data_IF_512244441598
#
_entry.id   IF_512244441598
#
_cell.length_a   1.000
_cell.length_b   1.000
_cell.length_c   1.000
_cell.angle_alpha   90.00
_cell.angle_beta   90.00
_cell.angle_gamma   90.00
#
_symmetry.space_group_name_H-M   'P 1'
#
loop_
_entity.id
_entity.type
_entity.pdbx_description
1 polymer ?
#
# COMPACT_ATOMS: atom_id res chain seq x y z
N UNK A 1 5.66 35.98 -12.15
CA UNK A 1 4.85 34.83 -11.57
C UNK A 1 3.71 34.76 -12.31
N UNK A 2 3.83 33.46 -12.78
CA UNK A 2 2.72 33.15 -14.01
C UNK A 2 1.92 32.30 -13.64
N UNK A 3 1.01 31.98 -12.72
CA UNK A 3 -0.08 31.16 -12.14
C UNK A 3 -0.25 29.70 -12.91
N UNK A 4 0.63 29.27 -13.46
CA UNK A 4 0.22 28.00 -14.39
C UNK A 4 -0.48 26.82 -13.27
N UNK A 5 -2.04 27.36 -13.66
CA UNK A 5 -2.92 26.36 -12.79
C UNK A 5 -2.70 25.00 -13.26
N UNK A 6 -1.41 23.97 -12.75
CA UNK A 6 -1.42 22.70 -12.10
C UNK A 6 -2.91 22.47 -12.27
N UNK A 7 -3.70 22.11 -13.51
CA UNK A 7 -5.22 20.91 -13.09
C UNK A 7 -4.67 19.34 -12.12
N UNK A 8 -4.45 19.62 -11.06
CA UNK A 8 -4.37 18.75 -10.12
C UNK A 8 -4.71 17.27 -10.71
N UNK A 9 -3.95 16.15 -11.42
CA UNK A 9 -5.02 14.89 -11.91
C UNK A 9 -4.98 14.26 -10.67
N UNK A 10 -5.86 14.26 -10.12
CA UNK A 10 -6.53 13.24 -8.73
C UNK A 10 -6.75 12.19 -9.73
N UNK A 11 -5.89 11.08 -8.78
CA UNK A 11 -5.55 9.72 -9.55
C UNK A 11 -6.42 8.91 -8.63
N UNK A 12 -7.58 8.66 -9.68
CA UNK A 12 -8.43 7.59 -8.92
C UNK A 12 -7.99 6.21 -8.87
N UNK A 13 -8.01 5.31 -7.81
CA UNK A 13 -7.89 3.93 -8.05
C UNK A 13 -8.74 3.39 -8.90
N UNK A 14 -7.87 2.21 -9.24
CA UNK A 14 -9.24 1.26 -9.63
C UNK A 14 -10.03 0.66 -9.31
N UNK A 15 -11.31 0.70 -9.33
CA UNK A 15 -12.58 -0.15 -9.10
C UNK A 15 -12.38 -1.57 -9.38
N UNK A 16 -13.42 -2.70 -8.84
CA UNK A 16 -13.69 -3.82 -9.33
C UNK A 16 -14.34 -3.54 -10.77
N UNK A 17 -14.10 -4.75 -11.94
CA UNK A 17 -14.21 -4.32 -13.40
C UNK A 17 -14.26 -2.68 -13.67
N UNK A 18 -13.41 -1.89 -13.75
CA UNK A 18 -13.40 -0.43 -13.87
C UNK A 18 -13.01 -0.59 -15.22
N UNK A 19 -13.77 -0.15 -16.16
CA UNK A 19 -13.54 -0.09 -17.25
C UNK A 19 -12.58 0.32 -18.13
N UNK A 20 -11.77 0.83 -17.66
CA UNK A 20 -10.10 1.27 -17.80
C UNK A 20 -9.43 0.01 -18.43
N UNK A 21 -9.87 -0.68 -17.43
CA UNK A 21 -8.55 -2.33 -17.39
C UNK A 21 -8.86 -2.93 -19.29
N UNK A 22 -8.03 -2.81 -19.88
CA UNK A 22 -7.78 -3.78 -20.70
C UNK A 22 -7.76 -5.19 -20.63
N UNK A 23 -8.09 -5.86 -21.86
CA UNK A 23 -7.70 -7.68 -21.62
C UNK A 23 -6.42 -8.00 -21.59
N UNK A 24 -5.29 -7.05 -21.77
CA UNK A 24 -3.83 -7.52 -21.42
C UNK A 24 -3.82 -7.03 -20.06
N UNK A 25 -4.40 -5.63 -19.44
CA UNK A 25 -4.28 -5.71 -17.96
C UNK A 25 -5.27 -6.51 -17.22
N UNK A 26 -6.10 -7.26 -17.52
CA UNK A 26 -6.53 -8.22 -16.71
C UNK A 26 -5.88 -9.53 -16.66
N UNK A 27 -5.42 -9.76 -17.63
CA UNK A 27 -4.21 -11.11 -17.77
C UNK A 27 -2.85 -10.56 -16.93
N UNK A 28 -2.66 -9.61 -16.48
CA UNK A 28 -1.50 -9.06 -16.12
C UNK A 28 -1.40 -9.11 -14.42
N UNK A 29 -2.98 -8.56 -13.95
CA UNK A 29 -3.47 -8.76 -12.84
C UNK A 29 -4.01 -9.82 -11.86
N UNK A 30 -4.81 -10.72 -13.09
CA UNK A 30 -4.50 -12.18 -12.76
C UNK A 30 -3.50 -13.10 -12.11
N UNK A 31 -2.37 -12.45 -13.14
CA UNK A 31 -0.68 -13.35 -13.45
C UNK A 31 -0.25 -12.64 -11.81
N UNK A 32 -0.43 -11.82 -11.57
CA UNK A 32 0.39 -10.40 -10.41
C UNK A 32 1.82 -10.18 -11.55
N UNK A 33 1.96 -10.27 -12.66
CA UNK A 33 2.90 -9.91 -13.53
C UNK A 33 3.00 -8.64 -13.51
N UNK A 34 1.92 -7.41 -13.53
CA UNK A 34 2.41 -5.91 -12.90
C UNK A 34 3.11 -5.91 -12.15
N UNK A 35 3.38 -7.19 -11.07
CA UNK A 35 4.44 -6.55 -9.72
C UNK A 35 5.81 -6.78 -10.23
N UNK A 36 6.28 -7.45 -11.09
CA UNK A 36 7.76 -7.66 -11.45
C UNK A 36 8.76 -6.93 -11.51
N UNK A 37 8.34 -5.19 -11.94
CA UNK A 37 8.81 -4.16 -12.17
C UNK A 37 9.34 -3.81 -10.61
N UNK A 38 8.37 -4.26 -9.82
CA UNK A 38 8.94 -4.17 -8.08
C UNK A 38 9.61 -4.94 -7.56
N UNK A 39 10.10 -6.05 -8.08
CA UNK A 39 10.64 -6.72 -7.58
C UNK A 39 12.26 -6.41 -8.10
N UNK A 40 12.13 -6.33 -9.49
CA UNK A 40 13.72 -5.28 -9.69
C UNK A 40 14.09 -4.24 -8.89
N UNK A 41 13.29 -3.18 -7.91
CA UNK A 41 12.96 -2.36 -7.25
C UNK A 41 14.09 -3.03 -5.77
N UNK A 42 13.69 -3.76 -5.76
CA UNK A 42 14.32 -4.43 -4.68
C UNK A 42 15.56 -5.42 -4.40
N UNK A 43 16.24 -5.61 -5.92
CA UNK A 43 17.31 -6.08 -6.25
C UNK A 43 18.43 -5.19 -6.51
N UNK A 44 17.30 -3.53 -6.94
CA UNK A 44 18.33 -2.78 -6.90
C UNK A 44 18.58 -2.01 -5.13
N UNK A 45 18.00 -2.54 -4.69
CA UNK A 45 18.01 -1.86 -3.08
C UNK A 45 16.84 -0.36 -2.74
N UNK A 46 16.34 -0.48 -3.90
CA UNK A 46 15.19 0.85 -3.96
C UNK A 46 14.25 0.46 -3.10
N UNK A 47 14.01 -0.74 -3.05
CA UNK A 47 12.33 -1.27 -1.76
C UNK A 47 12.75 -2.36 -1.25
N UNK A 48 12.53 -2.67 -0.47
CA UNK A 48 12.77 -3.82 0.50
C UNK A 48 11.25 -5.53 0.45
N UNK A 49 11.39 -6.51 0.57
CA UNK A 49 9.94 -7.21 0.49
C UNK A 49 9.24 -6.69 1.69
N UNK A 50 9.46 -6.10 2.70
CA UNK A 50 8.73 -6.25 3.68
C UNK A 50 8.62 -4.20 3.98
N UNK A 51 7.66 -3.78 4.31
CA UNK A 51 7.78 -1.85 5.08
C UNK A 51 6.43 -1.21 4.61
N UNK A 52 6.33 -0.34 4.77
CA UNK A 52 5.64 0.90 4.14
C UNK A 52 5.02 0.63 2.75
N UNK A 53 3.92 0.15 1.82
CA UNK A 53 3.76 0.81 0.96
C UNK A 53 3.88 1.61 -0.12
N UNK A 54 4.66 1.59 -0.73
CA UNK A 54 5.22 3.07 -1.75
C UNK A 54 3.33 3.88 -1.96
N UNK A 55 3.63 5.22 -1.74
CA UNK A 55 2.26 6.09 -2.03
C UNK A 55 2.75 6.67 -3.11
N UNK A 56 1.81 7.54 -4.20
CA UNK A 56 2.14 8.24 -5.09
C UNK A 56 1.96 10.24 -4.49
N UNK A 57 3.12 10.53 -4.67
CA UNK A 57 3.28 11.88 -4.45
C UNK A 57 1.93 13.20 -4.37
N UNK A 58 1.26 12.59 -5.57
CA UNK A 58 0.26 13.70 -5.63
C UNK A 58 -1.11 12.51 -5.13
N UNK A 59 -0.64 11.71 -4.17
CA UNK A 59 -2.66 11.24 -2.88
C UNK A 59 -2.91 11.52 -2.18
N UNK A 60 -4.34 11.70 -2.19
CA UNK A 60 -5.15 12.58 -1.71
C UNK A 60 -5.83 11.66 -0.61
N UNK A 61 -6.29 12.07 0.47
CA UNK A 61 -6.96 11.21 1.09
C UNK A 61 -8.33 11.94 1.15
N UNK A 62 -9.93 11.54 1.11
CA UNK A 62 -10.76 12.17 1.05
C UNK A 62 -11.64 11.75 2.66
N UNK A 63 -11.88 12.22 3.48
CA UNK A 63 -12.61 13.23 4.85
C UNK A 63 -13.80 12.96 4.56
N UNK A 64 -14.55 12.01 5.45
CA UNK A 64 -16.03 11.88 5.71
C UNK A 64 -17.14 13.18 5.19
N UNK A 65 -16.29 14.29 5.87
CA UNK A 65 -16.83 15.70 6.09
C UNK A 65 -16.66 16.44 4.38
N UNK A 66 -15.76 15.76 3.37
CA UNK A 66 -15.84 16.58 2.24
C UNK A 66 -14.38 17.48 2.59
N UNK A 67 -13.71 16.84 3.40
CA UNK A 67 -12.19 17.27 3.11
C UNK A 67 -11.32 16.54 2.73
N UNK A 68 -10.59 17.06 1.42
CA UNK A 68 -9.40 16.75 0.80
C UNK A 68 -7.96 17.08 1.76
N UNK A 69 -7.48 16.05 1.50
CA UNK A 69 -6.00 16.10 2.91
C UNK A 69 -4.69 15.43 2.28
N UNK A 70 -3.75 15.89 1.93
CA UNK A 70 -2.69 15.63 1.10
C UNK A 70 -2.15 14.74 2.13
N UNK A 71 -1.14 13.17 1.47
CA UNK A 71 -0.66 12.51 2.02
C UNK A 71 0.35 12.69 2.95
N UNK A 72 1.06 13.64 2.51
CA UNK A 72 2.41 14.76 3.66
C UNK A 72 1.51 15.04 5.13
N UNK A 73 0.59 15.60 5.03
CA UNK A 73 -0.31 16.20 6.07
C UNK A 73 -0.72 15.27 6.91
N UNK A 74 -0.81 13.91 6.54
CA UNK A 74 -1.33 12.70 7.45
C UNK A 74 -0.37 12.42 8.23
N UNK A 75 -0.68 12.58 9.89
CA UNK A 75 0.22 12.16 11.03
C UNK A 75 0.57 10.99 10.81
N UNK A 76 2.24 11.34 10.71
CA UNK A 76 3.03 9.48 10.49
C UNK A 76 3.46 9.65 9.25
N UNK A 77 3.47 10.14 8.14
CA UNK A 77 4.04 10.13 6.74
C UNK A 77 5.20 10.42 6.95
N UNK A 78 5.76 11.53 7.61
CA UNK A 78 7.89 11.51 8.12
C UNK A 78 8.21 10.21 8.45
N UNK A 79 7.64 9.38 9.58
CA UNK A 79 8.53 8.81 9.87
C UNK A 79 8.09 7.50 9.28
N UNK A 80 7.28 6.98 8.29
CA UNK A 80 7.07 5.98 7.06
C UNK A 80 8.06 6.02 6.35
N UNK A 81 8.35 7.16 5.56
CA UNK A 81 9.60 7.47 4.61
C UNK A 81 11.24 7.42 5.21
N UNK A 82 11.11 7.13 6.70
CA UNK A 82 12.26 6.44 6.94
C UNK A 82 12.96 4.93 6.96
N UNK A 83 11.89 4.46 6.98
CA UNK A 83 12.21 3.17 6.02
C UNK A 83 11.80 2.85 4.55
N UNK A 84 13.06 1.65 3.65
CA UNK A 84 12.41 1.50 2.77
C UNK A 84 11.01 1.02 2.21
N UNK A 85 10.52 1.66 0.94
CA UNK A 85 9.06 0.91 1.19
C UNK A 85 8.76 -0.52 0.60
N UNK A 86 7.98 -1.18 1.11
CA UNK A 86 7.61 -2.78 1.00
C UNK A 86 6.76 -3.25 0.09
N UNK A 87 7.04 -4.27 -0.37
CA UNK A 87 6.29 -4.79 -1.55
C UNK A 87 4.69 -5.89 -0.72
N UNK A 88 5.06 -5.61 0.14
CA UNK A 88 3.75 -6.30 1.92
C UNK A 88 4.53 -5.67 3.02
N UNK A 89 3.47 -5.55 3.53
CA UNK A 89 3.41 -5.01 5.42
C UNK A 89 2.74 -5.02 6.09
N UNK A 90 2.61 -5.08 7.48
CA UNK A 90 1.48 -5.19 8.07
C UNK A 90 0.59 -4.41 7.71
N UNK A 91 0.25 -3.32 6.94
CA UNK A 91 -1.10 -2.73 6.55
C UNK A 91 -1.72 -3.43 5.45
N UNK A 92 -0.49 -4.24 4.22
CA UNK A 92 -1.27 -4.91 3.58
C UNK A 92 -1.67 -5.78 3.60
N UNK A 93 -1.38 -6.89 4.91
CA UNK A 93 -2.03 -7.87 5.30
C UNK A 93 -3.29 -7.75 6.14
N UNK A 94 -2.88 -7.15 6.93
CA UNK A 94 -3.80 -6.73 7.93
C UNK A 94 -4.73 -6.06 7.87
N UNK A 95 -4.56 -4.69 6.80
CA UNK A 95 -5.72 -3.62 7.58
C UNK A 95 -7.27 -3.49 6.25
N UNK A 96 -8.18 -3.71 7.21
CA UNK A 96 -9.17 -3.63 5.95
C UNK A 96 -8.95 -2.38 5.13
N UNK A 97 -9.32 -3.12 3.54
CA UNK A 97 -9.27 -2.27 2.38
C UNK A 97 -9.97 -0.79 2.45
N UNK A 98 -11.04 -0.58 2.97
CA UNK A 98 -11.76 0.58 2.92
C UNK A 98 -11.08 1.61 4.17
N UNK A 99 -9.93 1.45 4.75
CA UNK A 99 -9.99 1.91 6.24
C UNK A 99 -9.04 3.64 5.78
N UNK A 100 -9.41 4.75 6.14
CA UNK A 100 -8.82 5.59 5.66
C UNK A 100 -6.57 5.28 5.65
N UNK A 101 -6.09 6.28 5.03
CA UNK A 101 -4.06 6.23 5.39
C UNK A 101 -4.00 6.57 6.63
N UNK A 102 -4.79 7.30 7.38
CA UNK A 102 -4.72 7.84 8.78
C UNK A 102 -4.86 6.32 9.73
N UNK A 103 -5.26 5.56 9.56
CA UNK A 103 -5.33 4.33 9.85
C UNK A 103 -4.42 3.34 9.41
N UNK A 104 -4.08 3.48 8.08
CA UNK A 104 -3.18 2.55 7.64
C UNK A 104 -1.67 3.01 8.19
N UNK A 105 -1.42 4.04 8.09
CA UNK A 105 -0.22 4.51 8.81
C UNK A 105 0.21 3.87 10.16
N UNK A 106 -1.06 3.80 10.69
CA UNK A 106 -0.53 3.40 12.60
C UNK A 106 -0.13 2.27 12.26
N UNK A 107 -0.57 1.25 11.20
CA UNK A 107 0.14 -0.18 10.85
C UNK A 107 1.86 -0.30 10.31
N UNK A 108 1.85 0.70 9.23
CA UNK A 108 3.16 1.13 8.95
C UNK A 108 3.92 1.37 10.15
N UNK A 109 3.42 2.28 10.90
CA UNK A 109 4.34 2.53 12.02
C UNK A 109 4.52 1.64 13.12
N UNK A 110 3.13 0.64 13.13
CA UNK A 110 3.45 -0.38 13.97
C UNK A 110 4.61 -1.29 13.59
N UNK A 111 4.45 -1.75 12.27
CA UNK A 111 5.86 -2.23 11.54
C UNK A 111 7.37 -1.80 12.04
N UNK A 112 7.55 -0.58 11.83
CA UNK A 112 8.74 0.40 11.92
C UNK A 112 9.42 -0.07 12.97
N UNK A 113 8.13 0.11 14.15
CA UNK A 113 8.81 -0.13 15.84
C UNK A 113 8.97 -1.54 16.44
N UNK A 114 8.13 -2.85 15.16
CA UNK A 114 8.66 -3.82 15.51
C UNK A 114 9.65 -5.17 14.96
N UNK A 115 9.72 -4.36 13.94
CA UNK A 115 11.08 -4.92 12.72
C UNK A 115 11.40 -5.29 13.02
N UNK A 116 11.34 -7.12 12.46
CA UNK A 116 12.66 -7.94 13.07
C UNK A 116 12.79 -9.31 11.92
N UNK A 117 13.99 -9.91 11.70
CA UNK A 117 13.58 -11.03 10.85
C UNK A 117 12.24 -12.39 11.06
N UNK A 118 12.12 -12.34 12.25
CA UNK A 118 10.40 -13.34 12.04
C UNK A 118 9.84 -12.65 11.47
N UNK A 119 9.29 -11.25 12.25
CA UNK A 119 7.80 -10.71 11.54
C UNK A 119 8.06 -10.60 10.17
N UNK A 120 9.18 -10.53 9.42
CA UNK A 120 9.52 -9.86 7.95
C UNK A 120 8.82 -11.37 7.04
N UNK A 121 9.52 -12.57 7.63
CA UNK A 121 9.54 -13.72 6.97
C UNK A 121 7.93 -14.20 7.00
N UNK A 122 7.16 -13.60 8.80
CA UNK A 122 5.83 -14.07 8.73
C UNK A 122 4.87 -13.34 7.86
N UNK A 123 5.53 -11.94 7.38
CA UNK A 123 4.28 -11.16 6.61
C UNK A 123 4.44 -11.43 5.48
N UNK A 124 6.21 -12.23 4.56
CA UNK A 124 6.46 -12.49 3.64
C UNK A 124 5.12 -13.74 2.78
N UNK A 125 5.32 -14.80 3.85
CA UNK A 125 4.39 -15.99 3.81
C UNK A 125 2.99 -15.88 3.93
N UNK A 126 2.56 -15.04 4.83
CA UNK A 126 1.01 -14.56 5.01
C UNK A 126 0.55 -13.82 3.65
N UNK A 127 1.30 -12.96 2.92
CA UNK A 127 1.04 -12.05 1.50
C UNK A 127 1.11 -13.06 0.78
N UNK A 128 2.50 -13.94 0.68
CA UNK A 128 2.01 -15.23 -0.73
C UNK A 128 1.19 -16.02 -0.55
N UNK A 129 0.50 -16.43 0.73
CA UNK A 129 -0.59 -17.23 1.07
C UNK A 129 -2.23 -16.34 0.40
N UNK A 130 -2.10 -15.51 1.01
CA UNK A 130 -3.17 -14.69 0.77
C UNK A 130 -3.03 -14.22 -1.05
N UNK A 131 -2.22 -14.09 -1.74
CA UNK A 131 -1.66 -13.93 -3.05
C UNK A 131 -2.37 -15.21 -3.67
N UNK A 132 -1.97 -16.15 -3.02
CA UNK A 132 -1.63 -17.69 -4.01
C UNK A 132 -3.57 -18.32 -3.92
N UNK A 133 -3.97 -17.56 -2.49
CA UNK A 133 -5.48 -18.57 -2.22
C UNK A 133 -6.34 -17.57 -3.47
N UNK A 134 -6.11 -16.42 -3.80
CA UNK A 134 -6.58 -15.20 -4.33
C UNK A 134 -8.25 -14.88 -3.53
N UNK A 135 -7.32 -14.33 -2.06
CA UNK A 135 -8.74 -14.23 -1.17
C UNK A 135 -8.39 -12.68 -1.02
N UNK A 136 -8.26 -11.63 -1.91
CA UNK A 136 -8.19 -10.33 -1.64
C UNK A 136 -8.91 -9.67 -1.04
N UNK A 137 -10.17 -10.28 -0.78
CA UNK A 137 -11.11 -9.45 -0.16
C UNK A 137 -11.78 -10.01 1.11
N UNK A 138 -10.86 -10.86 1.65
CA UNK A 138 -11.06 -11.44 3.20
C UNK A 138 -9.56 -10.73 4.21
N UNK A 139 -9.24 -9.64 4.11
CA UNK A 139 -8.11 -8.76 4.57
C UNK A 139 -9.16 -8.27 5.96
N UNK A 140 -8.27 -8.72 7.36
CA UNK A 140 -9.56 -8.31 8.56
C UNK A 140 -8.82 -9.44 9.34
N UNK A 141 -7.88 -10.22 8.93
CA UNK A 141 -7.95 -10.72 10.78
C UNK A 141 -7.18 -10.33 12.05
N UNK A 142 -7.93 -10.37 13.37
CA UNK A 142 -7.72 -9.72 14.50
C UNK A 142 -6.27 -9.57 14.18
N UNK A 143 -5.72 -8.25 15.29
CA UNK A 143 -4.17 -8.10 15.15
C UNK A 143 -4.14 -8.95 16.46
N UNK A 144 -4.79 -9.67 17.29
CA UNK A 144 -4.39 -10.36 18.51
C UNK A 144 -3.34 -11.05 18.50
N UNK A 145 -2.54 -11.53 17.43
CA UNK A 145 -1.03 -12.02 17.15
C UNK A 145 -0.15 -10.88 16.95
N UNK A 146 0.07 -9.17 17.64
CA UNK A 146 0.81 -8.44 17.93
C UNK A 146 1.04 -8.15 19.42
N UNK A 147 0.39 -8.51 19.86
CA UNK A 147 0.62 -8.71 21.29
C UNK A 147 1.56 -9.47 21.93
#
# INVERSE_FOLDING_TARGET
MTKHTLKEKVNYQAIENDPRITRIGRFLRKTAIDELPQLLNIFFGEMSFVGPRALLPSEIEACSNGKCIHIYDIPGYEKRIEVKPGLTGIAQVYAPRDITRRHKFKYDLLYIKKMNIFLDIKLILLSFLVTFKGRWEKRGLKLKMLE
#
